data_IF_583363751927
#
_entry.id   IF_583363751927
#
_cell.length_a   1.000
_cell.length_b   1.000
_cell.length_c   1.000
_cell.angle_alpha   90.00
_cell.angle_beta   90.00
_cell.angle_gamma   90.00
#
_symmetry.space_group_name_H-M   'P 1'
#
loop_
_entity.id
_entity.type
_entity.pdbx_description
1 polymer ?
#
# COMPACT_ATOMS: atom_id res chain seq x y z
N UNK A 1 -14.66 4.59 -15.41
CA UNK A 1 -13.59 5.03 -16.90
C UNK A 1 -12.76 6.15 -16.30
N UNK A 2 -13.77 7.62 -16.30
CA UNK A 2 -12.87 8.44 -15.50
C UNK A 2 -11.62 8.28 -14.14
N UNK A 3 -12.41 7.93 -13.15
CA UNK A 3 -11.32 7.46 -11.96
C UNK A 3 -10.01 6.64 -12.29
N UNK A 4 -10.43 5.36 -13.00
CA UNK A 4 -9.59 4.61 -13.22
C UNK A 4 -8.42 5.01 -14.23
N UNK A 5 -8.51 6.03 -15.71
CA UNK A 5 -7.67 6.70 -16.08
C UNK A 5 -7.12 7.82 -15.41
N UNK A 6 -7.29 8.23 -14.22
CA UNK A 6 -6.76 9.34 -13.69
C UNK A 6 -5.74 8.23 -12.25
N UNK A 7 -5.97 7.32 -12.51
CA UNK A 7 -5.20 6.22 -11.76
C UNK A 7 -3.82 5.71 -12.52
N UNK A 8 -4.13 5.87 -14.23
CA UNK A 8 -2.59 5.57 -14.90
C UNK A 8 -1.39 5.79 -14.15
N UNK A 9 -1.35 7.39 -14.31
CA UNK A 9 0.21 7.76 -13.90
C UNK A 9 0.92 7.34 -12.63
N UNK A 10 -0.16 6.57 -11.72
CA UNK A 10 0.35 6.02 -10.54
C UNK A 10 0.92 4.17 -10.85
N UNK A 11 0.59 3.79 -11.39
CA UNK A 11 1.31 2.78 -12.16
C UNK A 11 2.63 2.99 -12.36
N UNK A 12 3.19 4.20 -12.92
CA UNK A 12 4.72 4.46 -12.87
C UNK A 12 5.24 4.94 -12.02
N UNK A 13 4.27 5.74 -10.41
CA UNK A 13 5.02 6.03 -9.41
C UNK A 13 6.55 5.33 -9.12
N UNK A 14 7.19 5.97 -8.44
CA UNK A 14 8.66 5.82 -7.82
C UNK A 14 8.80 6.28 -6.84
N UNK A 15 8.86 5.60 -5.82
CA UNK A 15 8.73 6.53 -4.39
C UNK A 15 10.65 7.73 -5.07
N UNK A 16 10.54 8.13 -4.52
CA UNK A 16 11.89 9.22 -5.13
C UNK A 16 12.82 9.33 -4.26
N UNK A 17 12.71 8.38 -2.75
CA UNK A 17 13.88 8.17 -1.38
C UNK A 17 14.16 6.88 -1.46
N UNK A 18 13.60 5.96 -2.57
CA UNK A 18 13.73 4.04 -2.64
C UNK A 18 14.40 3.82 -3.30
N UNK A 19 15.37 3.29 -2.92
CA UNK A 19 16.53 2.74 -4.19
C UNK A 19 15.45 1.00 -4.54
N UNK A 20 15.55 1.38 -6.15
CA UNK A 20 14.59 0.40 -6.75
C UNK A 20 14.72 -1.15 -6.41
N UNK A 21 14.02 -1.82 -6.31
CA UNK A 21 13.75 -2.88 -5.58
C UNK A 21 14.40 -3.79 -6.66
N UNK A 22 15.40 -4.35 -5.77
CA UNK A 22 16.45 -5.38 -6.77
C UNK A 22 16.10 -6.56 -5.96
N UNK A 23 16.09 -7.27 -7.23
CA UNK A 23 15.72 -9.24 -6.61
C UNK A 23 16.96 -9.36 -6.86
N UNK A 24 17.66 -10.80 -6.38
CA UNK A 24 18.83 -12.25 -6.61
C UNK A 24 18.01 -12.39 -8.10
N UNK A 25 18.61 -12.72 -8.77
CA UNK A 25 18.72 -13.43 -9.99
C UNK A 25 19.71 -14.98 -9.35
N UNK A 26 19.50 -15.63 -8.77
CA UNK A 26 19.77 -16.82 -8.65
C UNK A 26 20.68 -17.62 -9.60
N UNK A 27 19.62 -17.50 -11.05
CA UNK A 27 20.42 -18.53 -12.22
C UNK A 27 21.60 -17.85 -12.36
N UNK A 28 21.39 -16.40 -13.08
CA UNK A 28 22.75 -16.02 -13.42
C UNK A 28 24.05 -15.50 -12.50
N UNK A 29 23.58 -15.39 -10.79
CA UNK A 29 24.44 -15.54 -10.20
C UNK A 29 25.11 -17.04 -10.08
N UNK A 30 24.28 -17.57 -9.83
CA UNK A 30 25.11 -19.38 -9.98
C UNK A 30 25.96 -19.50 -11.04
N UNK A 31 25.70 -18.63 -12.62
CA UNK A 31 26.69 -19.16 -13.73
C UNK A 31 27.52 -18.41 -13.74
N UNK A 32 27.30 -17.05 -13.09
CA UNK A 32 28.67 -16.28 -12.90
C UNK A 32 29.72 -16.51 -11.68
N UNK A 33 29.17 -17.67 -10.60
CA UNK A 33 29.89 -17.92 -9.67
C UNK A 33 31.05 -18.98 -9.78
N UNK A 34 30.03 -19.58 -11.10
CA UNK A 34 30.43 -21.30 -11.80
C UNK A 34 32.57 -20.86 -12.63
N UNK A 35 31.57 -19.42 -13.27
CA UNK A 35 32.46 -18.90 -14.12
C UNK A 35 34.00 -18.58 -14.06
N UNK A 36 33.68 -17.67 -12.58
CA UNK A 36 34.73 -16.75 -11.76
C UNK A 36 35.38 -16.85 -10.88
N UNK A 37 34.67 -18.57 -10.04
CA UNK A 37 35.18 -19.10 -8.63
C UNK A 37 34.88 -18.11 -7.48
N UNK A 38 33.94 -16.78 -7.97
CA UNK A 38 33.56 -16.05 -6.82
C UNK A 38 32.09 -15.87 -6.78
N UNK A 39 31.17 -15.94 -5.50
CA UNK A 39 30.21 -15.80 -5.27
C UNK A 39 29.48 -14.42 -5.48
N UNK A 40 29.59 -13.44 -6.48
CA UNK A 40 29.14 -11.91 -6.13
C UNK A 40 27.65 -12.26 -6.80
N UNK A 41 26.44 -11.57 -6.17
CA UNK A 41 25.35 -11.31 -6.57
C UNK A 41 24.97 -10.62 -7.88
N UNK A 42 24.19 -11.52 -8.73
CA UNK A 42 23.52 -10.50 -9.58
C UNK A 42 22.33 -10.34 -9.26
N UNK A 43 22.14 -9.30 -9.54
CA UNK A 43 20.61 -7.97 -9.23
C UNK A 43 20.13 -7.61 -10.28
N UNK A 44 18.69 -8.42 -10.55
CA UNK A 44 17.83 -7.80 -11.09
C UNK A 44 16.84 -6.47 -10.76
N UNK A 45 16.21 -5.64 -11.77
CA UNK A 45 15.30 -4.66 -11.18
C UNK A 45 14.09 -5.29 -11.19
N UNK A 46 13.39 -5.28 -10.03
CA UNK A 46 12.12 -5.90 -10.09
C UNK A 46 10.88 -4.64 -10.44
N UNK A 47 10.17 -4.52 -11.66
CA UNK A 47 9.44 -3.57 -12.19
C UNK A 47 7.61 -3.94 -11.73
N UNK A 48 8.16 -4.27 -9.98
CA UNK A 48 6.74 -3.82 -9.56
C UNK A 48 6.36 -2.38 -9.21
N UNK A 49 4.41 -2.36 -9.59
CA UNK A 49 4.30 -1.20 -8.70
C UNK A 49 4.30 -1.02 -7.45
N UNK A 50 5.12 0.50 -7.60
CA UNK A 50 5.24 0.94 -5.94
C UNK A 50 4.28 1.74 -5.29
N UNK A 51 3.45 2.47 -6.02
CA UNK A 51 2.71 2.94 -5.04
C UNK A 51 1.83 2.25 -4.26
N UNK A 52 1.23 2.50 -2.86
CA UNK A 52 0.27 2.12 -1.81
C UNK A 52 -1.04 3.08 -1.52
N UNK A 53 -1.97 2.33 -1.60
CA UNK A 53 -3.29 3.19 -1.15
C UNK A 53 -3.94 2.80 0.30
N UNK A 54 -3.95 3.77 0.91
CA UNK A 54 -4.70 4.05 2.08
C UNK A 54 -6.14 4.61 2.20
N UNK A 55 -7.10 3.59 2.12
CA UNK A 55 -8.31 4.49 2.24
C UNK A 55 -9.21 4.61 3.55
N UNK A 56 -9.01 5.60 4.34
CA UNK A 56 -9.44 6.18 5.59
C UNK A 56 -10.84 6.64 5.50
N UNK A 57 -11.99 5.80 5.78
CA UNK A 57 -13.29 6.19 6.28
C UNK A 57 -13.35 6.43 7.89
N UNK A 58 -13.92 7.83 7.88
CA UNK A 58 -14.83 8.04 9.13
C UNK A 58 -16.07 7.73 9.07
N UNK A 59 -15.82 6.61 10.88
CA UNK A 59 -16.87 6.00 11.66
C UNK A 59 -18.02 6.77 12.08
N UNK A 60 -17.98 8.15 12.12
CA UNK A 60 -18.66 8.70 12.87
C UNK A 60 -20.55 8.32 12.09
N UNK A 61 -21.61 8.78 12.82
CA UNK A 61 -22.95 8.42 12.44
C UNK A 61 -24.02 8.05 11.10
N UNK A 62 -22.85 8.68 10.54
CA UNK A 62 -23.51 8.35 8.72
C UNK A 62 -23.07 7.41 8.12
N UNK A 63 -22.38 6.19 8.78
CA UNK A 63 -21.69 5.45 8.28
C UNK A 63 -22.38 4.60 7.16
N UNK A 64 -23.43 4.07 7.29
CA UNK A 64 -24.18 2.99 6.20
C UNK A 64 -24.63 3.45 5.34
N UNK A 65 -24.48 4.84 4.72
CA UNK A 65 -24.47 5.31 3.20
C UNK A 65 -23.60 5.57 2.61
N UNK A 66 -22.26 5.18 3.48
CA UNK A 66 -21.11 5.62 2.53
C UNK A 66 -20.08 4.14 2.59
N UNK A 67 -20.42 2.90 2.67
CA UNK A 67 -20.22 1.77 2.93
C UNK A 67 -20.33 1.50 1.81
N UNK A 68 -21.19 1.82 0.87
CA UNK A 68 -21.30 0.78 -0.38
C UNK A 68 -20.23 2.16 -1.66
N UNK A 69 -20.42 3.22 -1.34
CA UNK A 69 -19.18 4.33 -1.88
C UNK A 69 -17.78 3.51 -1.77
N UNK A 70 -17.52 3.29 -0.58
CA UNK A 70 -16.06 3.06 -0.31
C UNK A 70 -16.15 1.70 -0.73
N UNK A 71 -16.50 0.44 -0.81
CA UNK A 71 -16.44 -0.26 -1.61
C UNK A 71 -16.50 -0.70 -3.02
N UNK A 72 -17.68 0.56 -3.77
CA UNK A 72 -17.10 0.83 -5.16
C UNK A 72 -15.65 1.41 -4.90
N UNK A 73 -15.19 2.42 -4.62
CA UNK A 73 -14.17 2.90 -4.80
C UNK A 73 -13.03 2.11 -4.45
N UNK A 74 -12.72 0.78 -3.89
CA UNK A 74 -12.19 0.35 -3.45
C UNK A 74 -11.62 -0.87 -4.82
N UNK A 75 -12.77 -0.99 -5.13
CA UNK A 75 -12.65 -1.82 -6.43
C UNK A 75 -12.32 -1.64 -7.92
N UNK A 76 -13.01 -0.12 -7.72
CA UNK A 76 -12.33 0.76 -8.97
C UNK A 76 -10.50 0.73 -8.46
N UNK A 77 -9.72 1.36 -7.35
CA UNK A 77 -8.22 1.38 -7.12
C UNK A 77 -7.98 -0.14 -7.35
N UNK A 78 -8.71 -1.27 -7.00
CA UNK A 78 -8.24 -2.32 -7.24
C UNK A 78 -8.13 -3.14 -8.76
N UNK A 79 -8.85 -2.59 -9.24
CA UNK A 79 -8.77 -3.05 -10.67
C UNK A 79 -7.92 -1.99 -11.77
N UNK A 80 -7.70 -0.61 -11.49
CA UNK A 80 -6.77 0.19 -11.78
C UNK A 80 -5.39 -0.42 -11.59
N UNK A 81 -4.85 -1.51 -11.39
CA UNK A 81 -3.56 -2.61 -11.12
C UNK A 81 -2.51 -0.70 -11.16
N UNK A 82 -3.21 -0.21 -10.54
CA UNK A 82 -1.89 0.90 -9.79
C UNK A 82 -1.07 0.75 -8.62
N UNK A 83 -1.70 -0.06 -7.72
CA UNK A 83 -1.25 -0.60 -6.15
C UNK A 83 -0.42 -1.46 -6.03
N UNK A 84 0.83 -1.74 -5.14
CA UNK A 84 1.03 -3.02 -4.56
C UNK A 84 0.08 -3.10 -3.96
N UNK A 85 -0.24 -2.15 -3.05
CA UNK A 85 -0.97 -2.71 -1.77
C UNK A 85 -1.76 -1.44 -1.58
N UNK A 86 -3.13 -2.13 -1.00
CA UNK A 86 -4.45 -1.43 -1.04
C UNK A 86 -4.97 -1.54 0.19
N UNK A 87 -4.96 -0.56 1.47
CA UNK A 87 -5.64 -1.04 2.48
C UNK A 87 -6.84 -0.26 2.57
N UNK A 88 -7.69 -0.70 3.89
CA UNK A 88 -9.28 0.15 4.44
C UNK A 88 -9.19 0.16 5.43
N UNK A 89 -8.74 1.48 6.23
CA UNK A 89 -8.91 1.09 7.35
C UNK A 89 -10.16 2.54 7.96
N UNK A 90 -10.44 2.21 9.35
CA UNK A 90 -11.49 3.39 9.64
C UNK A 90 -11.24 3.39 11.25
N UNK A 91 -11.74 5.42 11.36
CA UNK A 91 -11.47 5.98 11.90
C UNK A 91 -12.15 5.93 13.19
N UNK A 92 -12.15 6.09 14.21
CA UNK A 92 -13.01 5.89 15.37
C UNK A 92 -12.70 6.94 16.56
N UNK A 93 -13.98 7.23 17.20
CA UNK A 93 -13.68 7.76 18.55
C UNK A 93 -13.11 7.15 19.37
N UNK A 94 -11.83 7.02 20.14
CA UNK A 94 -11.36 6.43 20.97
C UNK A 94 -11.88 6.75 22.40
N UNK A 95 -11.18 6.31 23.74
CA UNK A 95 -10.98 7.08 24.87
C UNK A 95 -10.76 7.98 25.31
N UNK A 96 -11.51 9.29 25.61
CA UNK A 96 -11.56 10.46 26.03
C UNK A 96 -11.14 11.83 24.69
N UNK A 97 -12.15 10.71 23.67
CA UNK A 97 -12.64 11.74 22.25
C UNK A 97 -11.22 11.36 21.53
N UNK A 98 -10.09 10.70 21.74
CA UNK A 98 -8.85 10.72 20.70
C UNK A 98 -9.45 10.15 19.63
N UNK A 99 -9.14 10.34 18.15
CA UNK A 99 -8.92 9.19 17.05
C UNK A 99 -8.09 8.39 17.06
N UNK A 100 -8.88 7.41 16.65
CA UNK A 100 -8.15 6.04 16.91
C UNK A 100 -8.41 5.09 15.11
N UNK A 101 -7.67 4.63 15.10
CA UNK A 101 -8.23 3.82 13.52
C UNK A 101 -8.33 2.09 13.70
N UNK A 102 -9.08 1.49 13.06
CA UNK A 102 -9.37 0.24 12.63
C UNK A 102 -9.39 -0.45 11.34
N UNK A 103 -9.39 -1.69 11.17
CA UNK A 103 -9.05 -2.32 10.12
C UNK A 103 -10.61 -2.59 10.33
N UNK A 104 -11.26 -2.57 10.90
CA UNK A 104 -13.31 -2.96 11.35
C UNK A 104 -13.87 -1.47 10.94
N UNK A 105 -14.90 -1.86 10.47
CA UNK A 105 -16.29 -0.84 10.76
C UNK A 105 -16.59 -0.87 11.76
N UNK A 106 -16.76 -1.76 12.61
CA UNK A 106 -18.01 -1.88 13.76
C UNK A 106 -16.24 -1.43 15.20
N UNK A 107 -17.53 -0.50 16.03
CA UNK A 107 -16.68 -0.18 17.10
C UNK A 107 -16.30 -1.20 18.18
N UNK A 108 -15.58 -0.78 18.90
CA UNK A 108 -15.27 -1.64 20.18
C UNK A 108 -13.89 -2.89 19.93
N UNK A 109 -13.46 -2.82 18.84
CA UNK A 109 -11.98 -3.37 18.46
C UNK A 109 -10.55 -2.85 18.96
N UNK A 110 -9.56 -2.97 19.13
CA UNK A 110 -8.22 -2.57 19.34
C UNK A 110 -8.15 -1.14 18.10
N UNK A 111 -7.55 -0.14 18.81
CA UNK A 111 -7.59 0.97 17.98
C UNK A 111 -6.05 1.39 17.72
N UNK A 112 -5.65 1.63 16.46
CA UNK A 112 -4.14 2.40 16.51
C UNK A 112 -4.11 3.79 16.50
N UNK A 113 -2.74 4.41 16.86
CA UNK A 113 -2.90 5.78 16.44
C UNK A 113 -2.85 5.97 15.26
N UNK A 114 -3.41 7.13 15.15
CA UNK A 114 -3.42 7.87 13.55
C UNK A 114 -2.28 7.92 12.93
N UNK A 115 -0.84 8.54 13.67
CA UNK A 115 0.48 8.64 13.23
C UNK A 115 0.90 7.58 12.46
N UNK A 116 0.37 6.44 13.31
CA UNK A 116 0.63 5.30 12.41
C UNK A 116 0.70 5.17 11.22
N UNK A 117 -0.53 5.90 10.70
CA UNK A 117 -1.05 5.96 9.27
C UNK A 117 0.16 6.86 8.26
N UNK A 118 0.76 7.36 9.53
CA UNK A 118 1.93 8.43 8.64
C UNK A 118 2.99 7.54 8.64
N UNK A 119 4.00 7.23 7.85
CA UNK A 119 5.29 6.51 7.76
C UNK A 119 6.12 7.58 7.64
N UNK A 120 6.97 8.45 8.65
CA UNK A 120 7.67 9.32 8.24
C UNK A 120 9.00 8.75 7.09
N UNK A 121 8.92 7.50 7.35
CA UNK A 121 9.77 6.84 6.52
C UNK A 121 9.60 6.58 5.06
N UNK A 122 8.67 7.10 4.78
CA UNK A 122 7.75 6.63 3.75
C UNK A 122 7.31 5.65 3.27
N UNK A 123 7.42 4.32 4.14
CA UNK A 123 7.20 2.98 3.66
C UNK A 123 5.98 2.71 4.16
N UNK A 124 4.76 3.60 4.30
CA UNK A 124 3.43 3.47 3.77
C UNK A 124 2.86 5.10 3.30
#
# INVERSE_FOLDING_TARGET
LALQRGLRPLQRYRAPVRPVPRTLDERATAERAAESGLVLPVLRTDRRREARLLLLMDVSTSTVVWQQGLDELRQVCARAGAFRELQVQYLHEGPGGRPGCSSRPEPGGPLHAPEQLSDPTGRR
#
